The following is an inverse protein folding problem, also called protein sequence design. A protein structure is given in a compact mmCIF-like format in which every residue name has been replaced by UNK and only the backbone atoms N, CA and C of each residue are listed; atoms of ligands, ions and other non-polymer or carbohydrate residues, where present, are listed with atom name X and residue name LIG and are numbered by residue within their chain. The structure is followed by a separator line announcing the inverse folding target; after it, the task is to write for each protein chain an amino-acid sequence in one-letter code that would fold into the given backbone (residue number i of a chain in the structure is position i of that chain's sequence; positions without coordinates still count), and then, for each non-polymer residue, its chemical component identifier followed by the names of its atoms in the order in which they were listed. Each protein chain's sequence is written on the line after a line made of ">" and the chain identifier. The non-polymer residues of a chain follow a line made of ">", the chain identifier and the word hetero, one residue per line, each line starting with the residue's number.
data_IF_509688267154
#
_entry.id   IF_509688267154
#
_cell.length_a   1.000
_cell.length_b   1.000
_cell.length_c   1.000
_cell.angle_alpha   90.00
_cell.angle_beta   90.00
_cell.angle_gamma   90.00
#
_symmetry.space_group_name_H-M   'P 1'
#
loop_
_entity.id
_entity.type
_entity.pdbx_description
1 polymer ?
#
# COMPACT_ATOMS: atom_id res chain seq x y z
N UNK A 1 -0.53 8.63 -0.64
CA UNK A 1 -1.00 7.49 -0.94
C UNK A 1 -0.24 6.52 -2.13
N UNK A 2 -0.89 5.62 -2.35
CA UNK A 2 -0.16 4.59 -3.61
C UNK A 2 -0.81 4.61 -4.76
N UNK A 3 -0.24 4.97 -6.09
CA UNK A 3 -0.48 5.28 -7.60
C UNK A 3 0.02 4.31 -8.05
N UNK A 4 -0.08 3.94 -9.46
CA UNK A 4 0.02 3.07 -10.46
C UNK A 4 0.34 1.56 -9.99
N UNK A 5 -1.26 1.31 -9.82
CA UNK A 5 -1.16 -0.16 -8.50
C UNK A 5 -1.15 -0.75 -10.19
N UNK A 6 -0.59 -2.26 -9.75
CA UNK A 6 -0.51 -3.31 -10.55
C UNK A 6 -1.04 -4.64 -9.41
N UNK A 7 -2.22 -5.16 -9.15
CA UNK A 7 -2.88 -6.04 -8.63
C UNK A 7 -2.22 -7.57 -9.46
N UNK A 8 -2.04 -8.47 -8.34
CA UNK A 8 -1.60 -9.56 -9.14
C UNK A 8 -2.46 -10.90 -8.04
N UNK A 9 -3.28 -10.86 -7.24
CA UNK A 9 -3.86 -11.75 -6.63
C UNK A 9 -5.95 -11.17 -6.46
N UNK A 10 -5.87 -10.07 -7.28
CA UNK A 10 -7.22 -9.30 -7.15
C UNK A 10 -7.06 -8.93 -8.61
N UNK A 11 -8.53 -8.48 -9.56
CA UNK A 11 -8.30 -7.91 -10.37
C UNK A 11 -8.18 -6.19 -9.90
N UNK A 12 -8.90 -5.82 -9.02
CA UNK A 12 -9.37 -4.76 -8.28
C UNK A 12 -9.25 -4.89 -7.00
N UNK A 13 -8.84 -3.31 -5.96
CA UNK A 13 -9.57 -3.49 -4.66
C UNK A 13 -10.91 -2.64 -5.12
N UNK A 14 -11.99 -3.48 -4.37
CA UNK A 14 -13.26 -2.43 -4.74
C UNK A 14 -13.61 -2.23 -3.19
N UNK A 15 -13.48 -2.51 -1.94
CA UNK A 15 -13.30 -2.36 -0.89
C UNK A 15 -12.01 -2.54 0.44
N UNK A 16 -12.39 -1.41 1.39
CA UNK A 16 -11.31 -1.55 2.28
C UNK A 16 -10.86 -3.24 2.53
N UNK A 17 -9.12 -3.22 2.04
CA UNK A 17 -8.65 -4.71 2.87
C UNK A 17 -7.41 -4.42 3.90
N UNK A 18 -7.55 -5.69 5.23
CA UNK A 18 -6.36 -5.41 5.72
C UNK A 18 -5.31 -6.28 4.95
N UNK A 19 -4.10 -5.33 5.52
CA UNK A 19 -2.37 -6.00 4.64
C UNK A 19 -1.60 -5.92 5.19
N UNK A 20 0.04 -6.57 5.33
CA UNK A 20 0.81 -6.30 5.86
C UNK A 20 1.66 -5.09 3.93
N UNK A 21 2.06 -4.26 4.48
CA UNK A 21 2.67 -3.14 3.97
C UNK A 21 4.26 -3.09 3.85
N UNK A 22 4.71 -3.55 2.80
CA UNK A 22 6.66 -3.57 2.77
C UNK A 22 6.77 -2.47 1.68
N UNK A 23 7.27 -0.93 2.62
CA UNK A 23 7.69 0.38 1.59
C UNK A 23 8.57 0.41 1.41
N UNK A 24 9.90 -0.43 2.02
CA UNK A 24 11.18 -0.39 1.45
C UNK A 24 11.70 -1.93 1.73
N UNK A 25 12.95 -2.25 0.62
CA UNK A 25 13.52 -3.64 0.63
C UNK A 25 13.95 -3.86 2.38
N UNK A 26 14.39 -3.31 3.10
CA UNK A 26 15.00 -3.32 3.96
C UNK A 26 14.18 -3.31 5.91
N UNK A 27 12.76 -3.12 5.09
CA UNK A 27 12.01 -3.06 6.57
C UNK A 27 11.19 -4.06 6.13
N UNK A 28 10.55 -4.65 7.78
CA UNK A 28 9.37 -5.30 8.26
C UNK A 28 8.29 -4.54 7.90
N UNK A 29 7.39 -6.10 6.97
CA UNK A 29 5.98 -4.98 6.43
C UNK A 29 5.65 -4.75 7.91
N UNK A 30 4.32 -3.84 7.33
CA UNK A 30 3.51 -2.79 8.56
C UNK A 30 2.17 -3.47 8.02
N UNK A 31 1.25 -3.75 9.57
CA UNK A 31 0.24 -3.92 8.86
C UNK A 31 -0.47 -2.33 8.76
N UNK A 32 -1.31 -2.02 7.92
CA UNK A 32 -1.74 -1.38 6.86
C UNK A 32 -3.51 -1.72 6.69
N UNK A 33 -4.41 -0.62 6.41
CA UNK A 33 -5.70 -0.81 5.61
C UNK A 33 -5.30 -0.05 4.36
N UNK A 34 -5.57 -0.89 3.56
CA UNK A 34 -5.57 -0.35 1.82
C UNK A 34 -7.47 0.22 2.01
N UNK A 35 -7.56 1.68 0.63
CA UNK A 35 -8.60 1.74 0.83
C UNK A 35 -8.84 1.87 -0.65
N UNK A 36 -9.65 2.05 -1.58
CA UNK A 36 -9.77 2.33 -2.96
C UNK A 36 -9.99 3.76 -2.88
N UNK A 37 -9.35 5.07 -3.47
CA UNK A 37 -9.95 6.58 -3.92
C UNK A 37 -10.21 6.59 -5.04
N UNK A 38 -9.63 5.65 -6.19
CA UNK A 38 -10.02 5.98 -7.62
C UNK A 38 -9.33 4.63 -7.90
N UNK A 39 -9.51 4.25 -9.34
CA UNK A 39 -9.16 3.01 -10.16
C UNK A 39 -7.75 2.59 -10.25
N UNK A 40 -6.91 3.53 -10.24
CA UNK A 40 -5.29 3.57 -10.48
C UNK A 40 -4.63 4.06 -8.47
N UNK A 41 -5.48 4.64 -7.55
CA UNK A 41 -4.79 4.96 -6.47
C UNK A 41 -5.42 4.53 -5.76
N UNK A 42 -4.73 4.49 -4.24
CA UNK A 42 -5.42 3.42 -3.05
C UNK A 42 -4.91 4.86 -2.04
N UNK A 43 -5.38 4.60 -0.75
CA UNK A 43 -5.11 5.13 0.39
C UNK A 43 -4.34 3.94 1.01
N UNK A 44 -3.46 4.47 2.09
CA UNK A 44 -2.59 3.17 2.95
C UNK A 44 -2.78 4.05 4.24
N UNK A 45 -3.57 3.00 4.82
CA UNK A 45 -3.64 3.88 6.47
C UNK A 45 -2.59 3.22 7.32
N UNK A 46 -2.09 3.34 7.95
CA UNK A 46 -1.24 2.76 9.25
C UNK A 46 -1.91 2.38 10.25
N UNK A 47 -1.88 1.63 11.08
CA UNK A 47 -2.08 1.26 12.35
C UNK A 47 -1.53 1.77 13.64
N UNK A 48 -0.02 1.87 12.74
CA UNK A 48 0.93 2.42 13.71
C UNK A 48 2.09 3.44 13.27
N UNK A 49 2.24 4.74 13.56
CA UNK A 49 3.02 5.96 12.85
C UNK A 49 4.25 5.27 11.74
N UNK A 50 4.63 5.54 10.80
CA UNK A 50 6.36 4.64 10.07
C UNK A 50 6.47 5.87 9.94
N UNK A 51 8.10 6.16 10.22
CA UNK A 51 8.90 7.15 9.96
C UNK A 51 9.40 6.58 7.88
N UNK A 52 9.77 7.75 7.56
CA UNK A 52 10.49 7.79 6.41
C UNK A 52 9.71 7.28 5.14
N UNK A 53 8.55 7.36 5.48
CA UNK A 53 8.06 7.18 3.95
C UNK A 53 8.43 8.17 2.57
N UNK A 54 9.08 7.66 1.68
CA UNK A 54 9.89 8.60 0.35
C UNK A 54 8.88 8.14 -0.59
N UNK A 55 8.42 9.10 -1.21
CA UNK A 55 7.44 8.91 -2.51
C UNK A 55 8.68 8.84 -3.31
N UNK A 56 7.87 7.66 -4.57
CA UNK A 56 8.63 7.16 -5.62
C UNK A 56 9.03 6.03 -5.45
N UNK A 57 9.56 5.62 -4.30
CA UNK A 57 9.91 4.15 -3.66
C UNK A 57 8.01 3.21 -3.97
N UNK A 58 8.73 1.83 -4.37
CA UNK A 58 7.50 1.02 -4.61
C UNK A 58 6.93 0.50 -3.02
N UNK A 59 5.62 0.51 -2.97
CA UNK A 59 5.09 -0.24 -2.10
C UNK A 59 4.56 -1.55 -2.16
N UNK A 60 4.91 -2.39 -1.76
CA UNK A 60 4.28 -4.53 -1.77
C UNK A 60 3.13 -4.45 -0.45
N UNK A 61 2.17 -5.13 -1.07
CA UNK A 61 0.88 -5.53 -0.43
C UNK A 61 0.67 -7.17 -0.20
N UNK A 62 0.84 -7.78 0.90
CA UNK A 62 0.93 -8.46 1.11
C UNK A 62 -0.60 -9.39 2.07
N UNK A 63 -0.89 -10.58 1.79
CA UNK A 63 -1.99 -11.02 2.80
C UNK A 63 -1.12 -12.82 2.67
N UNK A 64 -0.78 -12.29 4.58
CA UNK A 64 0.03 -13.51 5.19
C UNK A 64 1.62 -13.72 4.21
N UNK A 65 1.81 -14.92 3.07
CA UNK A 65 2.64 -15.04 2.16
C UNK A 65 3.01 -15.08 0.72
N UNK A 66 1.12 -14.55 0.43
CA UNK A 66 0.75 -13.98 -0.67
C UNK A 66 1.22 -12.43 -1.49
N UNK A 67 1.36 -12.25 -2.29
CA UNK A 67 1.56 -11.14 -2.77
C UNK A 67 0.31 -10.30 -3.42
N UNK A 68 0.09 -9.79 -2.31
CA UNK A 68 -1.81 -8.68 -3.79
C UNK A 68 -1.49 -8.23 -5.02
N UNK A 69 -0.61 -7.09 -4.40
CA UNK A 69 0.15 -6.39 -5.60
C UNK A 69 0.90 -5.30 -4.98
N UNK A 70 0.84 -3.87 -6.07
CA UNK A 70 1.62 -2.96 -5.03
C UNK A 70 1.35 -1.66 -5.80
N UNK A 71 2.46 -0.72 -5.67
CA UNK A 71 2.41 0.31 -6.51
C UNK A 71 3.42 1.46 -6.07
N UNK A 72 3.58 2.57 -6.52
CA UNK A 72 4.55 3.74 -6.30
C UNK A 72 3.99 4.65 -5.29
N UNK A 73 4.48 5.03 -4.16
CA UNK A 73 4.10 5.93 -3.09
C UNK A 73 4.30 7.32 -3.71
N UNK A 74 2.72 7.82 -3.27
CA UNK A 74 2.79 9.23 -3.85
C UNK A 74 2.66 9.87 -2.92
N UNK A 75 3.05 11.67 -2.91
CA UNK A 75 2.85 12.36 -1.66
C UNK A 75 1.75 12.54 -0.84
N UNK A 76 2.48 12.94 0.51
CA UNK A 76 1.15 12.55 1.46
C UNK A 76 0.36 13.58 1.12
N UNK A 77 -0.63 13.53 1.22
CA UNK A 77 -2.00 14.52 1.62
C UNK A 77 -2.99 13.06 2.48
N UNK A 78 -3.71 13.17 3.24
CA UNK A 78 -4.18 14.26 3.93
C UNK A 78 -3.62 13.91 5.68
N UNK A 79 -3.77 14.87 6.24
CA UNK A 79 -3.43 14.77 8.22
C UNK A 79 -4.45 13.70 8.16
#
# INVERSE_FOLDING_TARGET
>A
MVTQLNWIAIDALIEPMRVNAKLRSAHVAAAVQIEPLTTDTILVKFEAPQEAITPGQSAVFYDGDLVVGGGIIANNTFT
#
